data_IF_886223662254
#
_entry.id   IF_886223662254
#
_cell.length_a   1.000
_cell.length_b   1.000
_cell.length_c   1.000
_cell.angle_alpha   90.00
_cell.angle_beta   90.00
_cell.angle_gamma   90.00
#
_symmetry.space_group_name_H-M   'P 1'
#
loop_
_entity.id
_entity.type
_entity.pdbx_description
1 polymer ?
#
# COMPACT_ATOMS: atom_id res chain seq x y z
N UNK A 1 -47.54 27.33 32.22
CA UNK A 1 -45.80 28.05 32.55
C UNK A 1 -45.40 26.60 34.08
N UNK A 2 -44.56 26.63 34.19
CA UNK A 2 -44.38 25.21 34.43
C UNK A 2 -44.56 24.15 33.76
N UNK A 3 -43.97 23.13 32.69
CA UNK A 3 -43.61 22.05 32.27
C UNK A 3 -42.53 21.51 31.50
N UNK A 4 -42.27 20.18 31.21
CA UNK A 4 -41.09 20.19 30.38
C UNK A 4 -41.42 20.20 28.85
N UNK A 5 -40.44 20.48 27.96
CA UNK A 5 -40.43 20.45 26.77
C UNK A 5 -40.67 18.89 26.42
N UNK A 6 -42.20 18.75 25.39
CA UNK A 6 -42.16 17.71 24.62
C UNK A 6 -40.81 17.03 23.68
N UNK A 7 -40.84 15.81 23.82
CA UNK A 7 -39.93 15.48 22.61
C UNK A 7 -40.32 15.57 21.11
N UNK A 8 -39.25 15.32 20.45
CA UNK A 8 -39.52 15.27 18.91
C UNK A 8 -39.85 14.23 18.42
N UNK A 9 -40.38 14.19 16.84
CA UNK A 9 -41.36 13.22 16.67
C UNK A 9 -40.71 12.91 15.22
N UNK A 10 -41.05 11.63 14.30
CA UNK A 10 -40.46 11.95 13.09
C UNK A 10 -41.02 12.54 12.09
N UNK A 11 -41.62 13.28 12.64
CA UNK A 11 -42.81 14.09 12.00
C UNK A 11 -41.95 15.68 12.50
N UNK A 12 -41.82 16.19 13.42
CA UNK A 12 -41.36 17.28 13.82
C UNK A 12 -40.61 16.96 15.21
N UNK A 13 -38.69 16.82 14.26
CA UNK A 13 -37.73 16.14 14.50
C UNK A 13 -36.86 16.89 15.91
N UNK A 14 -37.22 18.06 16.35
CA UNK A 14 -36.70 18.92 17.51
C UNK A 14 -37.67 18.62 18.62
N UNK A 15 -37.16 18.52 19.63
CA UNK A 15 -37.54 18.46 20.99
C UNK A 15 -37.71 19.73 21.42
N UNK A 16 -39.03 20.02 21.74
CA UNK A 16 -39.90 21.35 22.20
C UNK A 16 -39.27 22.45 23.55
N UNK A 17 -39.58 23.35 23.37
CA UNK A 17 -38.75 24.03 24.93
C UNK A 17 -39.21 23.94 26.34
N UNK A 18 -38.87 23.69 26.78
CA UNK A 18 -39.29 23.86 28.38
C UNK A 18 -40.03 24.78 29.37
N UNK A 19 -41.21 25.19 29.70
CA UNK A 19 -41.72 25.97 30.43
C UNK A 19 -40.70 27.24 30.33
N UNK A 20 -41.56 28.29 30.48
CA UNK A 20 -40.73 29.70 30.87
C UNK A 20 -39.60 29.97 32.57
N UNK A 21 -40.70 29.33 33.56
CA UNK A 21 -40.06 29.36 34.70
C UNK A 21 -39.32 28.17 35.27
N UNK A 22 -40.14 26.83 35.18
CA UNK A 22 -39.40 25.62 35.46
C UNK A 22 -39.69 24.66 34.33
N UNK A 23 -38.81 23.56 34.00
CA UNK A 23 -38.74 22.69 32.43
C UNK A 23 -37.49 22.29 32.25
N UNK A 24 -36.99 21.01 31.90
CA UNK A 24 -36.33 20.70 31.33
C UNK A 24 -37.06 20.53 29.58
N UNK A 25 -35.67 21.00 28.66
CA UNK A 25 -36.04 20.62 27.38
C UNK A 25 -36.36 19.37 26.87
N UNK A 26 -37.18 19.26 25.57
CA UNK A 26 -37.34 17.78 25.19
C UNK A 26 -36.24 17.55 24.37
N UNK A 27 -36.35 16.35 24.31
CA UNK A 27 -35.01 15.43 23.61
C UNK A 27 -35.34 15.38 22.16
N UNK A 28 -34.29 15.76 21.24
CA UNK A 28 -34.56 15.93 20.21
C UNK A 28 -34.81 14.45 19.63
N UNK A 29 -35.47 14.16 18.13
CA UNK A 29 -36.05 12.99 17.79
C UNK A 29 -34.62 11.93 16.97
N UNK A 30 -34.64 10.72 17.37
CA UNK A 30 -33.30 10.01 17.25
C UNK A 30 -33.73 9.24 15.18
N UNK A 31 -33.16 9.94 14.32
CA UNK A 31 -33.37 9.38 12.98
C UNK A 31 -33.08 7.93 12.51
N UNK A 32 -33.77 7.35 12.12
CA UNK A 32 -33.40 5.55 11.40
C UNK A 32 -32.21 5.38 11.22
N UNK A 33 -31.76 4.90 10.99
CA UNK A 33 -29.96 4.84 10.86
C UNK A 33 -30.03 4.68 8.82
N UNK A 34 -30.96 4.39 8.30
CA UNK A 34 -30.62 4.62 7.03
C UNK A 34 -31.34 5.41 5.74
N UNK A 35 -31.68 6.75 6.96
CA UNK A 35 -32.80 7.99 6.34
C UNK A 35 -32.44 9.21 6.20
N UNK A 36 -30.87 8.81 5.95
CA UNK A 36 -29.88 10.10 5.40
C UNK A 36 -30.29 11.99 6.28
N UNK A 37 -30.92 11.16 7.30
CA UNK A 37 -31.80 12.62 7.86
C UNK A 37 -30.56 12.98 9.22
N UNK A 38 -30.95 14.30 8.99
CA UNK A 38 -30.13 14.65 10.67
C UNK A 38 -30.85 14.68 11.60
N UNK A 39 -30.22 14.25 13.20
CA UNK A 39 -31.27 14.21 13.86
C UNK A 39 -31.34 15.91 15.00
N UNK A 40 -32.83 15.18 15.38
CA UNK A 40 -33.54 16.71 15.93
C UNK A 40 -32.51 17.10 17.19
N UNK A 41 -33.08 18.16 17.05
CA UNK A 41 -32.24 19.32 18.17
C UNK A 41 -32.95 18.86 19.29
N UNK A 42 -32.48 18.95 20.57
CA UNK A 42 -33.02 19.17 22.05
C UNK A 42 -33.25 20.32 22.02
N UNK A 43 -34.63 20.47 22.82
CA UNK A 43 -34.99 21.50 23.52
C UNK A 43 -34.66 22.05 24.13
N UNK A 44 -34.74 23.51 24.48
CA UNK A 44 -33.65 24.94 25.87
C UNK A 44 -34.69 24.33 26.88
N UNK A 45 -34.03 24.42 27.78
CA UNK A 45 -34.95 25.00 28.86
C UNK A 45 -35.14 26.23 28.99
N UNK A 46 -35.95 26.91 30.12
CA UNK A 46 -36.53 28.11 30.38
C UNK A 46 -35.75 28.80 31.27
N UNK A 47 -36.09 29.39 32.83
CA UNK A 47 -35.48 30.30 34.16
C UNK A 47 -34.97 28.68 34.34
N UNK A 48 -35.25 27.42 35.11
CA UNK A 48 -34.71 26.81 36.00
C UNK A 48 -35.06 25.48 34.90
N UNK A 49 -34.14 24.48 34.34
CA UNK A 49 -34.21 23.40 34.55
C UNK A 49 -32.64 22.97 32.79
N UNK A 50 -32.80 21.78 32.64
CA UNK A 50 -31.65 20.86 32.06
C UNK A 50 -32.16 21.24 30.52
N UNK A 51 -31.80 21.19 29.46
CA UNK A 51 -31.22 21.34 27.75
C UNK A 51 -31.58 19.41 27.55
N UNK A 52 -32.77 19.75 26.55
CA UNK A 52 -32.35 18.31 25.78
C UNK A 52 -31.97 17.60 25.56
N UNK A 53 -31.56 16.65 25.09
CA UNK A 53 -30.38 15.64 23.98
C UNK A 53 -31.09 16.03 23.64
N UNK A 54 -29.77 15.63 22.36
CA UNK A 54 -29.93 15.99 20.91
C UNK A 54 -29.96 15.17 20.38
N UNK A 55 -31.32 14.08 19.13
CA UNK A 55 -31.50 13.04 18.56
C UNK A 55 -30.29 12.75 17.53
N UNK A 56 -30.06 11.31 17.71
CA UNK A 56 -29.32 10.67 16.64
C UNK A 56 -29.54 10.83 15.07
N UNK A 57 -28.07 11.29 14.62
CA UNK A 57 -28.60 11.35 12.79
C UNK A 57 -28.57 9.43 12.05
N UNK A 58 -29.03 9.67 11.03
CA UNK A 58 -29.35 8.70 9.80
C UNK A 58 -27.72 8.82 9.47
N UNK A 59 -27.43 7.34 8.55
CA UNK A 59 -26.35 7.56 7.94
C UNK A 59 -26.17 8.33 6.84
N UNK A 60 -24.90 8.96 6.92
CA UNK A 60 -25.01 10.33 6.46
C UNK A 60 -24.46 11.81 6.56
N UNK A 61 -25.35 11.63 8.03
CA UNK A 61 -25.94 12.68 8.35
C UNK A 61 -25.58 12.93 9.84
N UNK A 62 -25.39 14.56 10.15
CA UNK A 62 -25.11 15.07 11.44
C UNK A 62 -26.36 14.57 13.08
N UNK A 63 -25.63 14.33 14.11
CA UNK A 63 -26.75 14.30 15.07
C UNK A 63 -27.07 15.67 15.53
N UNK A 64 -28.35 15.50 15.81
CA UNK A 64 -28.95 16.93 16.66
C UNK A 64 -27.99 17.40 17.95
N UNK A 65 -28.51 18.85 17.58
CA UNK A 65 -27.20 19.37 18.48
C UNK A 65 -28.21 19.13 20.05
N UNK A 66 -27.76 19.45 21.35
CA UNK A 66 -28.25 19.19 22.90
C UNK A 66 -28.99 20.72 22.77
N UNK A 67 -30.31 20.40 23.64
CA UNK A 67 -30.50 22.12 24.01
C UNK A 67 -29.56 23.11 25.29
N UNK A 68 -30.21 23.86 24.73
CA UNK A 68 -29.81 24.64 26.18
C UNK A 68 -30.38 24.48 27.84
N UNK A 69 -29.44 24.89 28.33
CA UNK A 69 -29.57 24.59 30.03
C UNK A 69 -30.58 26.07 30.48
N UNK A 70 -31.48 26.17 31.59
CA UNK A 70 -32.50 26.93 31.84
C UNK A 70 -31.22 28.52 32.52
N UNK A 71 -31.41 29.64 32.24
CA UNK A 71 -31.18 31.10 32.40
C UNK A 71 -29.88 31.04 33.68
N UNK A 72 -30.68 30.97 34.81
CA UNK A 72 -30.37 30.90 36.11
C UNK A 72 -29.22 29.60 36.34
N UNK A 73 -29.96 28.26 36.39
CA UNK A 73 -29.90 26.96 36.61
C UNK A 73 -30.17 26.18 35.68
N UNK A 74 -29.36 25.30 35.48
CA UNK A 74 -29.42 23.98 34.14
C UNK A 74 -28.58 23.72 33.26
N UNK A 75 -27.79 22.38 33.04
CA UNK A 75 -27.07 22.03 32.47
C UNK A 75 -27.35 21.81 30.67
N UNK A 76 -26.53 22.49 30.15
CA UNK A 76 -26.76 21.82 28.75
C UNK A 76 -27.32 20.52 28.52
N UNK A 77 -27.48 20.40 27.26
CA UNK A 77 -28.06 19.13 26.80
C UNK A 77 -27.13 18.51 26.40
N UNK A 78 -27.04 16.71 25.98
CA UNK A 78 -25.53 16.43 25.13
C UNK A 78 -25.72 16.78 23.51
N UNK A 79 -25.43 16.54 23.19
CA UNK A 79 -25.50 16.51 21.20
C UNK A 79 -25.73 14.80 20.82
N UNK A 80 -26.07 15.05 20.10
CA UNK A 80 -26.70 13.44 19.52
C UNK A 80 -25.45 13.02 18.67
N UNK A 81 -25.74 11.27 18.84
CA UNK A 81 -24.65 10.48 17.94
C UNK A 81 -24.42 10.99 16.53
N UNK A 82 -23.56 11.57 15.85
CA UNK A 82 -23.89 11.67 14.17
C UNK A 82 -23.86 10.15 13.75
N UNK A 83 -24.44 9.80 12.42
CA UNK A 83 -24.28 8.66 11.15
C UNK A 83 -23.29 8.52 10.50
N UNK A 84 -23.29 7.23 10.52
CA UNK A 84 -21.86 6.83 10.01
C UNK A 84 -21.89 7.60 8.68
N UNK A 85 -21.07 7.45 7.74
CA UNK A 85 -20.87 7.99 6.35
C UNK A 85 -21.06 7.00 5.80
N UNK A 86 -22.29 7.55 4.37
CA UNK A 86 -22.17 7.01 3.23
C UNK A 86 -21.23 7.22 1.96
N UNK A 87 -20.67 7.86 1.60
CA UNK A 87 -20.28 7.96 1.09
C UNK A 87 -18.29 7.44 0.95
N UNK A 88 -17.84 6.89 -0.21
CA UNK A 88 -16.55 6.42 -0.08
C UNK A 88 -15.53 7.66 0.30
N UNK A 89 -14.60 7.48 1.30
CA UNK A 89 -13.65 8.21 1.84
C UNK A 89 -14.60 9.99 2.44
N UNK A 90 -16.07 9.86 2.86
CA UNK A 90 -16.53 10.57 3.61
C UNK A 90 -16.24 10.37 5.32
N UNK A 91 -16.52 11.09 6.19
CA UNK A 91 -16.59 11.35 7.43
C UNK A 91 -18.06 11.07 7.75
N UNK A 92 -18.30 10.49 8.78
CA UNK A 92 -19.80 10.73 9.44
C UNK A 92 -19.94 12.12 10.23
N UNK A 93 -20.89 12.26 10.42
CA UNK A 93 -21.66 13.44 10.92
C UNK A 93 -21.54 13.46 12.48
N UNK A 94 -21.50 14.42 13.18
CA UNK A 94 -21.16 14.76 14.64
C UNK A 94 -22.51 15.94 15.10
N UNK A 95 -22.81 15.77 16.49
CA UNK A 95 -23.53 16.35 17.19
C UNK A 95 -23.34 17.35 18.41
N UNK A 96 -23.43 18.94 18.64
CA UNK A 96 -22.76 19.23 18.88
C UNK A 96 -23.73 19.29 20.81
N UNK A 97 -22.93 20.05 22.08
CA UNK A 97 -23.62 19.93 23.00
C UNK A 97 -24.15 21.12 23.16
N UNK A 98 -25.14 21.14 24.17
CA UNK A 98 -26.34 22.58 24.34
C UNK A 98 -24.98 23.41 25.29
N UNK A 99 -25.08 24.82 25.70
CA UNK A 99 -24.98 25.65 26.75
C UNK A 99 -25.52 25.71 28.11
N UNK A 100 -24.61 25.57 29.43
CA UNK A 100 -25.28 25.72 30.25
C UNK A 100 -25.89 27.26 30.55
N UNK A 101 -26.49 27.61 31.35
CA UNK A 101 -26.52 28.91 31.76
C UNK A 101 -25.89 29.15 32.87
N UNK A 102 -26.28 30.35 33.55
CA UNK A 102 -25.54 31.12 35.09
C UNK A 102 -24.54 30.10 36.08
N UNK A 103 -25.50 29.16 36.34
CA UNK A 103 -24.78 27.57 37.11
C UNK A 103 -25.28 26.33 36.40
N UNK A 104 -24.33 25.81 36.18
CA UNK A 104 -24.61 24.53 35.38
C UNK A 104 -23.46 23.96 34.77
N UNK A 105 -23.32 22.67 33.98
CA UNK A 105 -22.33 22.07 33.18
C UNK A 105 -23.10 22.37 31.57
N UNK A 106 -22.25 22.50 30.74
CA UNK A 106 -22.27 22.40 29.30
C UNK A 106 -22.83 20.95 29.09
N UNK A 107 -23.57 20.60 27.95
CA UNK A 107 -23.51 19.36 27.43
C UNK A 107 -22.58 18.65 26.53
N UNK A 108 -21.86 18.11 26.50
CA UNK A 108 -20.88 16.87 25.92
C UNK A 108 -21.50 16.84 24.32
N UNK A 109 -20.37 16.95 23.19
CA UNK A 109 -20.61 16.82 22.21
C UNK A 109 -21.39 15.42 22.37
N UNK A 110 -21.48 14.93 21.15
CA UNK A 110 -22.38 13.83 20.26
C UNK A 110 -20.77 13.21 20.05
N UNK A 111 -20.85 12.01 20.20
CA UNK A 111 -19.78 10.75 19.16
C UNK A 111 -20.01 11.23 17.36
N UNK A 112 -18.67 11.29 16.33
CA UNK A 112 -19.19 10.79 15.46
C UNK A 112 -18.90 9.54 14.82
N UNK A 113 -19.70 9.98 13.74
CA UNK A 113 -20.26 8.47 12.66
C UNK A 113 -18.88 7.66 12.45
N UNK A 114 -18.53 6.76 12.26
CA UNK A 114 -17.71 5.87 11.29
C UNK A 114 -17.50 6.74 10.19
N UNK A 115 -16.56 6.86 9.70
CA UNK A 115 -16.04 7.09 7.96
C UNK A 115 -15.93 5.93 7.54
N UNK A 116 -16.61 5.94 6.09
CA UNK A 116 -16.28 4.65 5.09
C UNK A 116 -15.18 4.54 4.40
N UNK A 117 -14.54 3.66 4.14
CA UNK A 117 -13.39 2.89 3.56
C UNK A 117 -13.59 4.15 2.12
N UNK A 118 -12.48 4.50 1.61
CA UNK A 118 -12.49 4.73 0.00
C UNK A 118 -12.74 3.40 -0.49
N UNK A 119 -12.66 3.80 -2.28
CA UNK A 119 -12.91 2.71 -3.13
C UNK A 119 -11.24 2.09 -3.13
N UNK A 120 -10.90 0.84 -3.30
CA UNK A 120 -10.09 0.62 -3.38
C UNK A 120 -9.54 0.62 -4.83
N UNK A 121 -8.19 1.33 -4.99
CA UNK A 121 -7.85 1.96 -6.65
C UNK A 121 -8.16 0.57 -6.98
N UNK A 122 -8.44 0.11 -8.58
CA UNK A 122 -8.97 -1.08 -9.47
C UNK A 122 -7.66 -1.12 -10.04
N UNK A 123 -6.13 -1.45 -9.59
CA UNK A 123 -5.01 -1.84 -10.34
C UNK A 123 -5.67 -2.14 -11.99
N UNK A 124 -5.57 -1.93 -12.92
CA UNK A 124 -5.53 -3.09 -14.29
C UNK A 124 -4.93 -4.05 -14.09
N UNK A 125 -5.38 -5.11 -14.51
CA UNK A 125 -4.51 -6.17 -14.47
C UNK A 125 -3.64 -5.83 -16.14
N UNK A 126 -2.52 -6.04 -15.41
CA UNK A 126 -0.98 -5.48 -16.43
C UNK A 126 -1.22 -6.62 -17.97
N UNK A 127 -1.29 -5.65 -18.40
CA UNK A 127 -1.21 -6.29 -19.86
C UNK A 127 0.50 -6.29 -20.69
N UNK A 128 0.53 -7.37 -21.10
CA UNK A 128 2.19 -7.26 -21.62
C UNK A 128 1.45 -6.82 -23.16
N UNK A 129 2.55 -5.95 -24.05
CA UNK A 129 2.21 -5.12 -25.32
C UNK A 129 3.88 -6.01 -26.17
N UNK A 130 3.75 -6.44 -26.95
CA UNK A 130 4.79 -6.87 -27.62
C UNK A 130 5.63 -6.29 -28.48
N UNK A 131 4.80 -4.71 -28.60
CA UNK A 131 5.16 -3.15 -29.45
C UNK A 131 6.28 -2.77 -28.58
N UNK A 132 6.18 -3.57 -27.19
CA UNK A 132 7.47 -2.52 -26.37
C UNK A 132 8.98 -3.27 -26.07
N UNK A 133 8.81 -4.36 -26.72
CA UNK A 133 10.09 -5.44 -26.81
C UNK A 133 10.91 -4.60 -27.63
N UNK A 134 12.15 -4.70 -27.45
CA UNK A 134 13.48 -4.72 -28.00
C UNK A 134 13.78 -5.58 -29.31
N UNK A 135 14.17 -5.27 -30.36
CA UNK A 135 14.57 -6.17 -31.47
C UNK A 135 15.98 -7.04 -30.99
N UNK A 136 15.82 -8.20 -31.17
CA UNK A 136 16.79 -9.00 -31.21
C UNK A 136 18.34 -8.37 -32.22
N UNK A 137 19.21 -9.12 -31.81
CA UNK A 137 20.23 -8.14 -32.63
C UNK A 137 21.07 -8.90 -33.83
N UNK A 138 21.11 -8.26 -34.53
CA UNK A 138 21.87 -9.38 -35.99
C UNK A 138 22.99 -9.84 -35.29
N UNK A 139 22.97 -11.19 -36.27
CA UNK A 139 23.57 -12.18 -36.05
C UNK A 139 25.13 -11.86 -37.35
N UNK A 140 26.29 -12.59 -36.79
CA UNK A 140 27.30 -12.39 -38.14
C UNK A 140 27.65 -11.86 -38.63
N UNK A 141 27.97 -10.25 -38.00
CA UNK A 141 28.28 -9.37 -38.02
C UNK A 141 29.76 -8.98 -38.36
N UNK A 142 30.64 -8.66 -39.30
CA UNK A 142 32.18 -8.67 -39.28
C UNK A 142 32.42 -7.71 -38.53
N UNK A 143 33.62 -8.08 -37.77
CA UNK A 143 33.97 -7.33 -36.36
C UNK A 143 35.47 -6.87 -37.04
N UNK A 144 36.18 -6.45 -36.42
CA UNK A 144 37.67 -6.03 -36.17
C UNK A 144 38.07 -6.94 -36.24
N UNK A 145 39.37 -6.92 -36.91
CA UNK A 145 40.71 -7.80 -36.96
C UNK A 145 39.77 -9.55 -37.21
N UNK A 146 38.35 -9.59 -38.02
CA UNK A 146 38.19 -10.85 -38.56
C UNK A 146 37.59 -11.48 -37.63
N UNK A 147 36.93 -10.87 -36.78
CA UNK A 147 35.89 -11.54 -35.69
C UNK A 147 34.48 -11.75 -36.37
N UNK A 148 33.90 -12.50 -36.62
CA UNK A 148 31.96 -12.44 -36.46
C UNK A 148 31.83 -12.05 -34.98
N UNK A 149 30.74 -11.21 -34.85
CA UNK A 149 30.21 -10.40 -33.79
C UNK A 149 28.79 -10.18 -34.24
N UNK A 150 27.78 -10.91 -32.95
CA UNK A 150 26.58 -10.88 -32.86
C UNK A 150 26.55 -9.20 -32.26
N UNK A 151 25.54 -8.93 -32.49
CA UNK A 151 25.14 -7.25 -31.97
C UNK A 151 24.46 -7.22 -31.15
N UNK A 152 24.00 -6.10 -29.92
CA UNK A 152 23.01 -6.16 -28.85
C UNK A 152 21.60 -6.40 -29.56
N UNK A 153 21.04 -7.23 -28.58
CA UNK A 153 19.56 -6.85 -28.46
C UNK A 153 19.40 -5.51 -28.01
N UNK A 154 18.27 -4.75 -28.57
CA UNK A 154 17.56 -3.72 -28.36
C UNK A 154 17.01 -3.79 -26.74
N UNK A 155 16.92 -2.75 -26.08
CA UNK A 155 16.10 -2.99 -24.44
C UNK A 155 14.86 -2.77 -25.06
N UNK A 156 14.35 -3.05 -23.91
CA UNK A 156 12.68 -2.91 -24.17
C UNK A 156 11.78 -1.75 -23.60
N UNK A 157 11.19 -1.28 -23.95
CA UNK A 157 10.71 -0.05 -23.70
C UNK A 157 9.58 0.45 -22.49
N UNK A 158 9.42 1.33 -21.39
CA UNK A 158 8.58 1.00 -20.77
C UNK A 158 7.26 1.02 -20.53
N UNK A 159 6.31 0.27 -19.74
CA UNK A 159 4.67 0.78 -20.19
C UNK A 159 4.16 1.48 -19.76
N UNK A 160 3.20 2.07 -20.36
CA UNK A 160 2.06 3.20 -19.67
C UNK A 160 1.04 2.56 -18.87
N UNK A 161 0.58 3.01 -18.32
CA UNK A 161 -0.56 2.95 -17.20
C UNK A 161 -0.87 1.38 -17.63
N UNK A 162 -1.08 0.48 -16.69
CA UNK A 162 -1.61 -0.70 -16.75
C UNK A 162 -0.62 -1.85 -17.63
N UNK A 163 0.27 -1.29 -18.50
CA UNK A 163 1.01 -2.22 -19.17
C UNK A 163 2.89 -2.35 -18.68
N UNK A 164 2.78 -3.89 -18.64
CA UNK A 164 3.98 -4.10 -18.31
C UNK A 164 5.22 -3.60 -18.98
N UNK A 165 6.41 -3.65 -18.91
CA UNK A 165 7.46 -3.14 -19.32
C UNK A 165 7.90 -4.22 -20.11
N UNK A 166 8.45 -3.69 -21.76
CA UNK A 166 8.93 -4.59 -22.37
C UNK A 166 9.92 -5.22 -22.22
N UNK A 167 10.05 -6.41 -22.97
CA UNK A 167 11.44 -7.26 -22.86
C UNK A 167 12.38 -6.70 -23.37
N UNK A 168 14.21 -7.29 -22.96
CA UNK A 168 14.82 -6.60 -23.75
C UNK A 168 14.94 -7.88 -24.92
N UNK A 169 15.36 -7.49 -25.97
CA UNK A 169 15.73 -8.50 -27.49
C UNK A 169 16.96 -9.14 -27.10
N UNK A 170 16.75 -10.40 -27.89
CA UNK A 170 17.80 -11.27 -27.65
C UNK A 170 19.44 -11.11 -27.92
N UNK A 171 20.69 -11.30 -27.61
CA UNK A 171 21.72 -10.76 -28.50
C UNK A 171 21.91 -11.35 -29.67
N UNK A 172 22.72 -10.77 -31.03
CA UNK A 172 22.72 -11.69 -32.20
C UNK A 172 23.77 -12.70 -32.15
N UNK A 173 23.71 -13.70 -32.64
CA UNK A 173 24.74 -14.91 -32.55
C UNK A 173 26.15 -14.85 -33.45
N UNK A 174 27.33 -14.99 -33.44
CA UNK A 174 28.20 -15.53 -34.05
C UNK A 174 28.79 -16.71 -34.31
N UNK A 175 28.74 -17.13 -35.55
CA UNK A 175 29.60 -18.09 -36.15
C UNK A 175 30.52 -17.95 -36.91
N UNK A 176 31.81 -17.95 -36.83
CA UNK A 176 33.30 -18.16 -37.28
C UNK A 176 33.55 -19.11 -38.19
N UNK A 177 33.89 -19.29 -39.46
CA UNK A 177 34.49 -20.28 -40.03
C UNK A 177 35.63 -20.26 -40.75
N UNK A 178 36.34 -21.60 -41.16
CA UNK A 178 37.84 -21.02 -41.43
C UNK A 178 38.45 -20.30 -42.29
N UNK A 179 37.18 -20.09 -43.65
CA UNK A 179 37.56 -18.88 -44.39
C UNK A 179 37.35 -17.57 -44.64
N UNK A 180 36.53 -17.56 -43.36
CA UNK A 180 36.60 -15.79 -43.33
C UNK A 180 36.81 -15.02 -42.32
N UNK A 181 37.07 -16.42 -41.05
CA UNK A 181 36.84 -15.30 -39.59
C UNK A 181 37.65 -16.28 -38.98
N UNK A 182 38.57 -15.43 -37.96
CA UNK A 182 39.32 -15.68 -37.19
C UNK A 182 38.80 -16.48 -35.77
N UNK A 183 37.74 -15.75 -34.93
CA UNK A 183 37.16 -16.01 -33.87
C UNK A 183 35.62 -15.24 -33.92
N UNK A 184 34.70 -15.97 -32.85
CA UNK A 184 33.61 -15.37 -32.89
C UNK A 184 33.39 -14.77 -31.68
N UNK A 185 31.74 -13.78 -31.05
CA UNK A 185 32.12 -13.04 -30.51
C UNK A 185 30.23 -12.93 -30.31
N UNK A 186 29.41 -13.58 -29.11
CA UNK A 186 28.06 -13.18 -29.19
C UNK A 186 27.47 -11.77 -29.03
N UNK A 187 26.63 -11.47 -29.23
CA UNK A 187 26.36 -9.84 -28.65
C UNK A 187 25.25 -10.12 -27.44
N UNK A 188 25.50 -9.39 -26.83
CA UNK A 188 24.49 -9.00 -24.93
C UNK A 188 23.22 -8.57 -25.39
N UNK A 189 22.63 -9.40 -24.54
CA UNK A 189 20.96 -9.62 -24.52
C UNK A 189 20.57 -8.01 -24.03
N UNK A 190 19.53 -7.43 -24.53
CA UNK A 190 18.90 -6.17 -24.11
C UNK A 190 18.36 -5.97 -22.96
N UNK A 191 18.26 -5.28 -22.12
CA UNK A 191 17.42 -5.23 -20.75
C UNK A 191 15.86 -5.03 -20.98
N UNK A 192 15.73 -5.50 -19.55
CA UNK A 192 14.24 -5.38 -19.82
C UNK A 192 13.63 -4.18 -19.18
N UNK A 193 12.42 -3.12 -19.30
CA UNK A 193 12.03 -2.23 -19.02
C UNK A 193 11.15 -1.93 -17.87
N UNK A 194 11.50 -0.98 -17.22
CA UNK A 194 10.21 -0.61 -16.13
C UNK A 194 8.69 -0.85 -16.51
N UNK A 195 7.94 -1.24 -15.60
CA UNK A 195 6.37 -1.71 -15.87
C UNK A 195 6.01 -0.22 -15.41
N UNK A 196 4.64 0.16 -15.79
CA UNK A 196 4.06 1.32 -15.95
C UNK A 196 3.07 1.68 -15.04
N UNK A 197 2.85 2.31 -14.65
CA UNK A 197 1.69 3.12 -13.24
C UNK A 197 0.69 1.68 -12.76
N UNK A 198 0.29 1.81 -11.82
CA UNK A 198 -0.96 0.94 -11.33
C UNK A 198 -0.83 -0.50 -10.77
N UNK A 199 0.78 -0.61 -11.21
CA UNK A 199 1.43 -1.57 -11.29
C UNK A 199 1.12 -3.05 -11.86
N UNK A 200 2.36 -2.60 -12.94
CA UNK A 200 2.37 -3.50 -14.00
C UNK A 200 3.71 -4.17 -13.69
N UNK A 201 3.84 -5.50 -14.10
CA UNK A 201 5.59 -5.47 -14.14
C UNK A 201 6.42 -5.47 -14.94
N UNK A 202 8.23 -5.19 -14.36
CA UNK A 202 8.36 -5.08 -15.14
C UNK A 202 9.10 -6.12 -16.36
N UNK A 203 10.02 -5.50 -17.63
CA UNK A 203 10.01 -6.64 -18.57
C UNK A 203 11.19 -8.00 -18.04
N UNK A 204 11.43 -8.77 -18.70
CA UNK A 204 12.95 -9.46 -18.56
C UNK A 204 13.32 -8.85 -19.50
N UNK A 205 14.89 -9.18 -19.03
CA UNK A 205 16.30 -9.13 -19.87
C UNK A 205 16.34 -10.19 -21.23
N UNK A 206 16.65 -9.70 -22.29
CA UNK A 206 17.14 -10.56 -23.31
C UNK A 206 18.10 -11.40 -23.16
N UNK A 207 17.67 -12.45 -23.37
CA UNK A 207 19.22 -13.43 -24.14
C UNK A 207 20.42 -12.88 -24.30
N UNK A 208 21.78 -13.32 -23.77
CA UNK A 208 22.87 -13.15 -24.73
C UNK A 208 22.41 -14.05 -26.00
N UNK A 209 23.56 -14.13 -27.10
CA UNK A 209 23.66 -14.16 -28.39
C UNK A 209 24.93 -15.42 -28.14
N UNK A 210 24.49 -16.36 -28.78
CA UNK A 210 25.82 -17.32 -28.46
C UNK A 210 26.65 -17.51 -29.84
N UNK A 211 27.67 -17.84 -29.40
CA UNK A 211 29.06 -17.92 -30.25
C UNK A 211 29.66 -19.15 -30.64
N UNK A 212 29.75 -19.64 -31.86
CA UNK A 212 30.80 -20.48 -32.36
C UNK A 212 31.76 -20.36 -33.24
N UNK A 213 33.20 -21.13 -33.58
CA UNK A 213 33.91 -20.71 -34.05
C UNK A 213 34.80 -22.31 -34.65
N UNK A 214 34.63 -22.13 -36.02
CA UNK A 214 36.05 -23.51 -36.37
C UNK A 214 37.55 -22.87 -36.17
N UNK A 215 37.81 -22.03 -35.93
CA UNK A 215 39.07 -21.82 -35.70
C UNK A 215 38.93 -20.82 -35.23
N UNK A 216 39.80 -20.54 -33.89
CA UNK A 216 39.82 -19.08 -32.94
C UNK A 216 39.14 -19.49 -31.97
N UNK A 217 38.87 -18.28 -30.70
CA UNK A 217 38.26 -18.09 -29.62
C UNK A 217 36.62 -17.89 -29.98
N UNK A 218 36.00 -18.47 -29.07
CA UNK A 218 34.59 -18.25 -29.20
C UNK A 218 34.10 -17.27 -27.51
N UNK A 219 33.43 -16.45 -27.50
CA UNK A 219 32.84 -16.01 -26.72
C UNK A 219 30.99 -15.84 -25.94
N UNK A 220 30.67 -16.02 -25.69
CA UNK A 220 29.21 -15.61 -26.23
C UNK A 220 28.94 -14.87 -25.41
N UNK A 221 27.57 -14.25 -25.64
CA UNK A 221 26.94 -12.87 -25.29
C UNK A 221 26.54 -13.01 -23.55
N UNK A 222 26.47 -11.81 -22.47
CA UNK A 222 25.95 -11.86 -21.59
C UNK A 222 24.65 -11.94 -21.84
N UNK A 223 23.71 -12.34 -20.48
CA UNK A 223 22.06 -11.75 -20.68
C UNK A 223 21.96 -10.21 -20.25
N UNK A 224 20.80 -9.67 -21.01
CA UNK A 224 20.12 -8.36 -20.33
C UNK A 224 19.75 -8.22 -18.50
N UNK A 225 19.77 -7.38 -17.76
CA UNK A 225 18.89 -7.14 -16.64
C UNK A 225 17.80 -7.00 -16.94
N UNK A 226 17.10 -7.57 -15.96
CA UNK A 226 15.72 -7.41 -15.51
C UNK A 226 15.04 -5.79 -15.69
N UNK A 227 14.03 -5.71 -16.01
CA UNK A 227 13.45 -4.58 -15.46
C UNK A 227 12.44 -4.51 -14.38
N UNK A 228 12.72 -2.84 -13.42
CA UNK A 228 11.97 -2.74 -12.21
C UNK A 228 10.33 -2.95 -12.81
N UNK A 229 9.39 -3.28 -10.88
CA UNK A 229 8.30 -3.10 -11.31
C UNK A 229 7.74 -1.84 -11.36
N UNK A 230 6.52 -1.73 -12.13
CA UNK A 230 5.85 -0.54 -12.12
C UNK A 230 5.16 0.21 -10.52
N UNK A 231 5.47 1.50 -10.84
CA UNK A 231 4.95 2.76 -9.36
C UNK A 231 3.46 2.30 -9.20
N UNK A 232 3.12 1.74 -7.56
CA UNK A 232 1.72 1.66 -7.18
C UNK A 232 1.71 1.57 -5.59
N UNK A 233 0.14 1.26 -5.71
CA UNK A 233 0.04 0.85 -4.31
C UNK A 233 0.21 -0.39 -3.52
N UNK A 234 0.88 -1.46 -4.22
CA UNK A 234 1.11 -2.49 -4.21
C UNK A 234 2.71 -2.97 -4.75
N UNK A 235 3.35 -2.19 -4.91
CA UNK A 235 4.90 -2.40 -5.44
C UNK A 235 4.91 -3.32 -6.03
N UNK A 236 5.10 -3.82 -7.71
CA UNK A 236 5.03 -4.74 -8.37
C UNK A 236 6.64 -5.57 -8.32
N UNK A 237 6.32 -7.15 -8.78
CA UNK A 237 7.43 -7.32 -9.07
C UNK A 237 8.53 -7.05 -10.29
N UNK A 238 9.60 -7.01 -9.99
CA UNK A 238 10.77 -6.64 -11.20
C UNK A 238 10.63 -8.02 -12.53
N UNK A 239 11.41 -7.64 -13.37
CA UNK A 239 11.44 -8.42 -14.46
C UNK A 239 12.84 -9.56 -14.22
N UNK A 240 12.93 -10.37 -14.49
CA UNK A 240 13.49 -11.97 -14.51
C UNK A 240 14.60 -11.04 -15.34
N UNK A 241 16.42 -11.38 -14.88
CA UNK A 241 17.68 -10.79 -15.89
C UNK A 241 17.42 -12.13 -17.63
N UNK A 242 17.69 -11.88 -18.12
CA UNK A 242 18.53 -12.69 -19.17
C UNK A 242 19.80 -13.63 -19.09
N UNK A 243 19.22 -15.09 -19.59
CA UNK A 243 20.27 -16.17 -19.52
C UNK A 243 21.61 -15.03 -20.25
N UNK A 244 22.54 -15.94 -19.69
CA UNK A 244 24.18 -15.96 -20.93
C UNK A 244 24.55 -16.88 -21.83
N UNK A 245 24.94 -17.12 -22.73
CA UNK A 245 24.81 -17.50 -24.05
C UNK A 245 25.94 -18.76 -23.81
N UNK A 246 25.92 -19.94 -24.46
CA UNK A 246 26.98 -20.64 -24.38
C UNK A 246 28.13 -20.25 -25.68
N UNK A 247 29.49 -20.95 -25.61
CA UNK A 247 30.54 -20.92 -26.95
C UNK A 247 30.95 -22.16 -26.85
N UNK A 248 31.50 -21.91 -28.03
CA UNK A 248 32.05 -23.38 -28.60
C UNK A 248 33.04 -23.20 -29.90
N UNK A 249 34.01 -24.08 -29.39
CA UNK A 249 35.27 -23.65 -30.84
C UNK A 249 35.84 -25.41 -30.60
N UNK A 250 36.11 -25.08 -32.17
CA UNK A 250 36.80 -26.97 -32.57
C UNK A 250 38.46 -26.44 -32.20
N UNK A 251 39.08 -27.21 -31.79
CA UNK A 251 40.99 -27.06 -32.05
C UNK A 251 41.45 -26.80 -30.72
N UNK A 252 41.07 -27.40 -29.45
CA UNK A 252 41.90 -26.79 -28.19
C UNK A 252 42.09 -24.98 -27.72
N UNK A 253 41.39 -24.23 -28.65
CA UNK A 253 41.01 -22.91 -28.56
C UNK A 253 40.00 -22.68 -27.06
N UNK A 254 40.19 -21.63 -26.96
CA UNK A 254 39.49 -21.47 -25.79
C UNK A 254 37.70 -20.90 -25.87
N UNK A 255 36.87 -21.61 -25.51
CA UNK A 255 35.40 -21.34 -25.68
C UNK A 255 34.99 -20.56 -24.31
N UNK A 256 34.33 -19.52 -23.80
CA UNK A 256 34.21 -18.57 -22.62
C UNK A 256 32.36 -18.43 -22.60
N UNK A 257 31.76 -19.26 -22.16
CA UNK A 257 30.24 -18.87 -21.42
C UNK A 257 29.75 -17.82 -20.96
N UNK A 258 28.59 -16.83 -21.91
CA UNK A 258 28.99 -15.80 -20.51
C UNK A 258 27.52 -15.36 -19.46
N UNK A 259 27.82 -15.31 -18.63
CA UNK A 259 27.04 -14.92 -17.73
C UNK A 259 25.73 -14.62 -17.69
N UNK A 260 24.74 -14.97 -16.72
CA UNK A 260 23.14 -14.50 -16.50
C UNK A 260 23.53 -13.21 -15.84
N UNK A 261 22.49 -12.35 -16.30
CA UNK A 261 22.06 -10.91 -15.63
C UNK A 261 21.24 -10.98 -14.40
N UNK A 262 21.15 -9.81 -13.67
CA UNK A 262 20.89 -9.85 -12.42
C UNK A 262 19.13 -9.40 -13.06
N UNK A 263 18.57 -9.90 -12.31
CA UNK A 263 16.84 -9.47 -11.95
C UNK A 263 16.69 -8.34 -11.20
N UNK A 264 15.72 -7.47 -11.41
CA UNK A 264 15.32 -6.39 -11.16
C UNK A 264 14.39 -6.28 -9.60
N UNK A 265 14.65 -5.10 -9.02
CA UNK A 265 14.38 -5.14 -7.38
C UNK A 265 12.79 -4.70 -7.42
N UNK A 266 11.97 -5.63 -6.40
CA UNK A 266 10.82 -5.08 -6.63
C UNK A 266 10.69 -4.15 -5.46
N UNK A 267 9.91 -2.72 -5.70
CA UNK A 267 9.62 -1.48 -5.12
C UNK A 267 9.02 -1.94 -3.99
N UNK A 268 9.41 -1.03 -2.53
CA UNK A 268 8.61 -1.65 -1.62
C UNK A 268 7.79 -0.62 -1.43
N UNK A 269 6.10 -0.56 -1.15
CA UNK A 269 5.24 0.18 -0.99
C UNK A 269 5.88 1.08 0.10
N UNK A 270 5.61 2.32 -0.01
CA UNK A 270 5.44 3.61 0.91
C UNK A 270 4.27 4.01 1.06
N UNK A 271 3.30 3.58 2.03
CA UNK A 271 2.83 4.25 3.13
C UNK A 271 1.75 3.55 3.41
N UNK A 272 2.34 3.20 4.93
CA UNK A 272 1.79 2.71 6.26
C UNK A 272 0.77 3.60 6.69
N UNK A 273 -0.87 3.06 7.09
CA UNK A 273 -2.03 3.59 7.38
C UNK A 273 -1.95 2.85 9.26
N UNK A 274 -1.52 3.60 10.13
CA UNK A 274 -1.65 2.38 10.78
C UNK A 274 -3.07 1.91 11.42
N UNK A 275 -2.90 0.78 11.20
CA UNK A 275 -4.59 0.42 12.01
C UNK A 275 -4.14 -0.64 12.99
N UNK A 276 -4.72 0.45 14.55
CA UNK A 276 -4.96 -0.27 15.59
C UNK A 276 -5.71 -1.27 16.00
N UNK A 277 -5.68 -2.10 16.63
CA UNK A 277 -5.70 -3.22 16.96
C UNK A 277 -7.42 -3.88 17.52
N UNK A 278 -7.89 -4.78 16.44
CA UNK A 278 -9.14 -4.62 16.90
C UNK A 278 -9.43 -6.46 17.67
N UNK A 279 -10.08 -5.78 18.58
CA UNK A 279 -10.88 -6.82 20.02
C UNK A 279 -12.15 -7.79 19.33
N UNK A 280 -12.60 -8.94 19.77
CA UNK A 280 -13.31 -9.55 19.00
C UNK A 280 -14.32 -10.17 20.11
N UNK A 281 -15.63 -9.84 19.02
CA UNK A 281 -16.40 -10.07 19.26
C UNK A 281 -17.73 -11.02 17.93
N UNK A 282 -17.88 -12.26 18.21
CA UNK A 282 -19.13 -12.97 18.92
C UNK A 282 -20.27 -13.52 17.94
N UNK A 283 -20.08 -14.16 17.25
CA UNK A 283 -21.48 -15.73 17.23
C UNK A 283 -22.76 -14.96 16.57
N UNK A 284 -22.62 -15.78 15.29
CA UNK A 284 -23.88 -16.07 14.29
C UNK A 284 -23.52 -17.28 13.84
N UNK A 285 -24.38 -18.17 14.42
CA UNK A 285 -24.47 -19.58 13.88
C UNK A 285 -25.59 -19.43 12.47
N UNK A 286 -25.43 -20.41 11.62
CA UNK A 286 -26.19 -21.23 10.43
C UNK A 286 -25.45 -22.10 10.23
N UNK A 287 -26.73 -23.26 9.58
CA UNK A 287 -26.36 -25.15 9.61
C UNK A 287 -25.72 -25.36 8.76
N UNK A 288 -25.43 -26.60 8.90
CA UNK A 288 -23.98 -27.57 9.02
C UNK A 288 -24.30 -28.37 7.35
N UNK A 289 -23.09 -28.10 6.12
CA UNK A 289 -22.94 -29.43 5.00
C UNK A 289 -22.13 -29.90 5.58
N UNK A 290 -22.65 -31.25 5.94
CA UNK A 290 -21.37 -32.50 6.06
C UNK A 290 -20.08 -33.24 5.03
N UNK A 291 -19.16 -32.37 5.68
CA UNK A 291 -17.88 -32.98 4.43
C UNK A 291 -16.97 -34.10 5.80
N UNK A 292 -16.28 -35.05 5.42
CA UNK A 292 -15.68 -35.46 6.28
C UNK A 292 -14.02 -34.96 6.70
N UNK A 293 -13.41 -35.48 8.21
CA UNK A 293 -12.34 -34.65 8.63
C UNK A 293 -11.24 -34.84 8.16
N UNK A 294 -10.68 -33.57 8.07
CA UNK A 294 -8.77 -34.02 7.87
C UNK A 294 -8.47 -32.85 9.23
N UNK A 295 -7.16 -34.30 9.67
CA UNK A 295 -6.67 -33.86 10.77
C UNK A 295 -6.25 -32.62 11.10
N UNK A 296 -6.78 -31.55 11.79
CA UNK A 296 -6.39 -29.95 12.36
C UNK A 296 -5.36 -29.99 13.58
N UNK A 297 -3.94 -29.53 13.78
CA UNK A 297 -3.09 -29.43 14.86
C UNK A 297 -4.12 -28.64 16.15
N UNK A 298 -3.76 -28.98 17.40
CA UNK A 298 -4.70 -28.33 19.00
C UNK A 298 -4.04 -27.18 18.70
N UNK A 299 -4.52 -25.90 19.50
CA UNK A 299 -4.40 -24.17 19.64
C UNK A 299 -3.54 -24.37 20.33
N UNK A 300 -3.16 -25.30 21.38
CA UNK A 300 -2.10 -24.97 22.43
C UNK A 300 -0.76 -24.87 21.77
N UNK A 301 -0.49 -25.55 20.44
CA UNK A 301 0.80 -25.59 19.47
C UNK A 301 1.17 -23.72 18.78
N UNK A 302 -0.08 -23.74 18.14
CA UNK A 302 -0.11 -22.20 17.88
C UNK A 302 0.09 -20.53 18.99
N UNK A 303 -0.44 -21.03 20.21
CA UNK A 303 0.46 -19.76 21.36
C UNK A 303 2.25 -20.15 21.61
N UNK A 304 2.49 -21.50 21.52
CA UNK A 304 3.68 -21.12 21.56
C UNK A 304 4.64 -20.88 20.72
N UNK A 305 4.25 -21.53 19.34
CA UNK A 305 4.52 -20.81 17.81
C UNK A 305 4.98 -19.01 18.32
N UNK A 306 3.73 -18.34 18.23
CA UNK A 306 3.52 -16.93 18.28
C UNK A 306 4.68 -16.74 19.79
N UNK A 307 5.07 -16.99 20.79
CA UNK A 307 5.73 -16.06 21.77
C UNK A 307 7.32 -17.06 21.02
N UNK A 308 7.72 -17.28 20.47
CA UNK A 308 9.07 -18.18 20.10
C UNK A 308 9.27 -16.90 18.69
N UNK A 309 8.17 -16.55 17.44
CA UNK A 309 8.52 -15.98 16.91
C UNK A 309 8.68 -14.07 17.21
N UNK A 310 7.81 -14.20 18.56
CA UNK A 310 8.49 -12.45 18.90
C UNK A 310 9.60 -12.48 20.33
N UNK A 311 9.88 -13.44 20.23
CA UNK A 311 11.60 -13.46 20.90
C UNK A 311 12.49 -13.49 20.05
N UNK A 312 12.52 -14.66 18.60
CA UNK A 312 13.48 -14.29 17.68
C UNK A 312 13.52 -12.67 16.97
N UNK A 313 11.98 -12.25 16.88
CA UNK A 313 12.30 -10.81 16.16
C UNK A 313 13.04 -9.53 17.32
N UNK A 314 12.29 -9.92 18.62
CA UNK A 314 13.08 -8.73 19.65
C UNK A 314 14.78 -9.07 19.65
N UNK A 315 15.12 -10.19 19.54
CA UNK A 315 16.57 -10.53 19.26
C UNK A 315 17.46 -9.78 18.23
N UNK A 316 16.98 -10.11 17.04
CA UNK A 316 17.07 -9.23 16.04
C UNK A 316 17.34 -7.93 15.72
N UNK A 317 16.47 -7.20 16.55
CA UNK A 317 16.21 -5.54 16.78
C UNK A 317 17.42 -5.65 17.61
N UNK A 318 17.78 -6.16 19.00
CA UNK A 318 18.89 -5.74 19.86
C UNK A 318 20.35 -5.33 18.66
N UNK A 319 20.45 -7.07 18.03
CA UNK A 319 21.36 -6.87 17.42
C UNK A 319 22.09 -5.62 16.44
N UNK A 320 20.85 -5.41 15.85
CA UNK A 320 20.43 -4.52 14.92
C UNK A 320 21.06 -2.67 15.48
N UNK A 321 20.23 -2.65 16.52
CA UNK A 321 20.96 -1.26 17.44
C UNK A 321 22.14 -1.43 17.40
N UNK A 322 23.26 -2.78 18.14
CA UNK A 322 24.03 -2.94 18.44
C UNK A 322 25.17 -2.41 17.53
N UNK A 323 24.78 -3.19 16.36
CA UNK A 323 25.78 -2.70 14.75
C UNK A 323 25.43 -1.18 14.02
N UNK A 324 24.36 -0.57 14.59
CA UNK A 324 24.37 0.43 14.46
C UNK A 324 24.94 1.42 14.97
N UNK A 325 25.00 1.37 16.65
CA UNK A 325 25.85 2.02 16.85
C UNK A 325 27.66 2.21 17.33
N UNK A 326 27.96 0.98 16.60
CA UNK A 326 29.12 0.69 15.88
C UNK A 326 29.81 1.27 15.07
N UNK A 327 28.83 1.09 13.76
CA UNK A 327 28.96 1.93 12.86
C UNK A 327 29.08 3.60 13.10
N UNK A 328 28.08 4.36 13.71
CA UNK A 328 28.03 5.23 14.24
C UNK A 328 29.30 5.86 15.08
N UNK A 329 29.90 5.51 16.25
CA UNK A 329 31.15 5.13 16.43
C UNK A 329 32.42 5.41 15.48
N UNK A 330 32.30 4.52 14.86
CA UNK A 330 33.30 4.36 13.79
C UNK A 330 33.59 5.65 12.85
N UNK A 331 32.40 6.09 12.39
CA UNK A 331 32.09 7.47 11.74
C UNK A 331 32.57 8.37 12.11
N UNK A 332 32.40 8.44 13.86
CA UNK A 332 32.67 9.76 14.70
C UNK A 332 34.50 9.93 14.76
N UNK A 333 35.22 8.80 15.37
CA UNK A 333 36.51 8.36 14.86
C UNK A 333 37.12 8.55 14.07
N UNK A 334 36.40 8.91 12.79
CA UNK A 334 36.84 8.96 11.78
C UNK A 334 37.04 10.21 11.43
N UNK A 335 35.85 11.08 11.39
CA UNK A 335 35.53 12.41 11.44
C UNK A 335 36.73 13.25 12.36
N UNK A 336 36.92 12.91 13.79
CA UNK A 336 37.89 13.32 14.52
C UNK A 336 39.50 13.17 14.19
N UNK A 337 39.87 11.73 13.37
CA UNK A 337 41.32 11.83 12.58
C UNK A 337 41.15 13.20 11.50
N UNK A 338 39.98 12.99 10.57
CA UNK A 338 40.45 13.84 9.57
C UNK A 338 40.66 15.47 10.26
N UNK A 339 39.67 15.99 10.99
CA UNK A 339 40.09 17.13 11.70
C UNK A 339 41.42 17.18 12.12
N UNK A 340 41.76 16.28 12.47
CA UNK A 340 43.34 16.07 13.47
C UNK A 340 44.44 15.93 12.42
N UNK A 341 44.07 15.62 10.89
CA UNK A 341 44.98 16.17 10.41
C UNK A 341 44.80 16.84 9.51
N UNK A 342 43.58 17.97 9.55
CA UNK A 342 43.29 19.30 8.99
C UNK A 342 44.25 20.59 9.65
N UNK A 343 44.34 20.00 10.52
CA UNK A 343 45.51 20.77 11.81
C UNK A 343 46.89 20.46 12.21
N UNK A 344 47.49 19.84 11.39
CA UNK A 344 49.11 19.72 11.65
C UNK A 344 48.88 20.11 9.76
#
# INVERSE_FOLDING_TARGET
>A
MIGDGAAGTATNPNGQDGGLLFGNGGAGYSQPAGSGLAGGNGGSAGLIGNGGIGGAGGAGAAGGAGGHGGWLTGNGGNGGVGGNAVLAGGSGGNGAGGAAGLWGDGGTGGHGGAGLAGNNGVNPTPVTDPGLNGKPGDSNVPGPNGFETGTKGGDGTTGGAGINGGNGGDGGAANANFTTSFGAVGGAGGNGATGGYGGATGGAGGSGGPAASEFGPALGGNGGNGGDGGAGTNGQAGGAGGVGAPAATAGGWSATAAPAAPAATAQSAVTAISAAPAVPAASTVFPAVTVPPLHLPSPAGCRRQWRQRRHRRARRARRQRRHRRRRWRRRLAGRQRRQRRARR
#
